data_IF_424620405681
#
_entry.id   IF_424620405681
#
_cell.length_a   1.000
_cell.length_b   1.000
_cell.length_c   1.000
_cell.angle_alpha   90.00
_cell.angle_beta   90.00
_cell.angle_gamma   90.00
#
_symmetry.space_group_name_H-M   'P 1'
#
loop_
_entity.id
_entity.type
_entity.pdbx_description
1 polymer ?
#
# COMPACT_ATOMS: atom_id res chain seq x y z
N UNK A 1 -6.48 0.07 -13.70
CA UNK A 1 -6.13 -0.91 -12.77
C UNK A 1 -6.06 -1.63 -11.57
N UNK A 2 -6.49 -2.99 -11.43
CA UNK A 2 -7.45 -3.32 -10.29
C UNK A 2 -7.61 -2.73 -8.73
N UNK A 3 -8.83 -2.73 -7.93
CA UNK A 3 -9.59 -1.74 -7.16
C UNK A 3 -8.81 -2.94 -6.03
N UNK A 4 -8.35 -4.08 -5.94
CA UNK A 4 -7.81 -4.92 -5.42
C UNK A 4 -6.77 -5.75 -5.50
N UNK A 5 -6.21 -6.25 -6.64
CA UNK A 5 -4.70 -6.89 -7.31
C UNK A 5 -3.73 -5.98 -7.93
N UNK A 6 -3.46 -5.43 -7.75
CA UNK A 6 -2.07 -4.35 -8.79
C UNK A 6 -2.70 -3.17 -8.56
N UNK A 7 -2.97 -2.33 -7.60
CA UNK A 7 -3.98 -1.30 -7.16
C UNK A 7 -2.54 0.19 -7.63
N UNK A 8 -3.28 0.87 -8.47
CA UNK A 8 -2.66 1.96 -8.80
C UNK A 8 -1.53 2.69 -7.39
N UNK A 9 -0.97 3.26 -7.61
CA UNK A 9 -0.19 4.61 -6.56
C UNK A 9 -0.42 5.64 -5.95
N UNK A 10 -1.88 5.97 -6.87
CA UNK A 10 -2.55 7.38 -6.56
C UNK A 10 -2.39 7.81 -5.00
N UNK A 11 -3.07 6.80 -4.15
CA UNK A 11 -3.41 7.13 -2.99
C UNK A 11 -2.20 7.63 -1.95
N UNK A 12 -1.27 7.24 -2.57
CA UNK A 12 -0.17 7.50 -1.75
C UNK A 12 0.67 9.27 -2.42
N UNK A 13 0.42 9.05 -3.72
CA UNK A 13 0.56 10.41 -4.21
C UNK A 13 -0.88 11.56 -4.01
N UNK A 14 -1.50 11.47 -3.38
CA UNK A 14 -2.70 11.93 -3.16
C UNK A 14 -1.78 12.26 -1.68
N UNK A 15 -1.79 11.81 -0.55
CA UNK A 15 -0.79 11.83 0.78
C UNK A 15 0.59 12.69 0.83
N UNK A 16 1.10 12.16 -0.61
CA UNK A 16 2.20 12.82 -0.59
C UNK A 16 2.12 14.81 -0.53
N UNK A 17 1.26 14.96 -1.72
CA UNK A 17 0.94 16.19 -2.33
C UNK A 17 0.14 16.87 -0.82
N UNK A 18 0.06 16.24 0.61
CA UNK A 18 -0.43 17.23 1.44
C UNK A 18 0.44 17.76 2.14
N UNK A 19 -0.24 18.78 2.88
CA UNK A 19 0.41 20.29 3.63
C UNK A 19 1.58 19.65 4.88
N UNK A 20 0.88 18.63 5.44
CA UNK A 20 1.35 17.87 6.92
C UNK A 20 1.80 16.71 6.92
N UNK A 21 2.20 16.20 5.32
CA UNK A 21 3.01 15.11 5.34
C UNK A 21 4.31 14.73 6.08
N UNK A 22 4.59 13.54 6.99
CA UNK A 22 5.71 12.85 7.83
C UNK A 22 6.14 11.85 6.92
N UNK A 23 7.14 11.85 6.54
CA UNK A 23 8.33 10.26 6.02
C UNK A 23 8.07 9.22 7.04
N UNK A 24 7.59 8.26 6.84
CA UNK A 24 7.58 7.43 7.34
C UNK A 24 8.21 5.72 6.55
N UNK A 25 8.57 6.47 5.56
CA UNK A 25 9.21 5.56 4.56
C UNK A 25 10.01 4.13 5.10
N UNK A 26 10.43 4.51 5.86
CA UNK A 26 11.71 3.30 6.78
C UNK A 26 10.66 2.20 7.38
N UNK A 27 9.24 2.57 7.18
CA UNK A 27 8.24 1.18 7.53
C UNK A 27 8.43 0.12 6.78
N UNK A 28 8.88 0.58 5.10
CA UNK A 28 8.76 -0.12 4.17
C UNK A 28 10.31 -1.04 4.09
N UNK A 29 11.31 -0.28 4.79
CA UNK A 29 12.64 -1.25 4.84
C UNK A 29 12.60 -1.86 6.29
N UNK A 30 12.15 -1.72 7.28
CA UNK A 30 11.27 -2.56 7.87
C UNK A 30 10.70 -3.76 7.51
N UNK A 31 9.48 -3.65 6.50
CA UNK A 31 8.71 -4.84 6.04
C UNK A 31 9.53 -5.64 5.07
N UNK A 32 10.48 -4.89 4.39
CA UNK A 32 11.55 -5.85 3.48
C UNK A 32 12.24 -6.86 4.32
N UNK A 33 13.23 -6.33 5.25
CA UNK A 33 13.94 -7.34 6.44
C UNK A 33 13.07 -8.65 6.71
N UNK A 34 11.70 -8.45 6.59
CA UNK A 34 10.44 -9.42 7.01
C UNK A 34 9.99 -10.15 5.88
N UNK A 35 10.03 -9.78 4.77
CA UNK A 35 9.74 -10.41 3.36
C UNK A 35 10.03 -11.80 3.56
N UNK A 36 9.27 -13.06 3.07
CA UNK A 36 10.18 -14.28 3.17
C UNK A 36 10.86 -14.84 4.19
N UNK A 37 10.10 -14.39 5.37
CA UNK A 37 10.74 -14.74 6.43
C UNK A 37 9.82 -15.11 7.58
N UNK A 38 10.08 -16.35 8.77
CA UNK A 38 9.19 -16.18 9.40
C UNK A 38 8.50 -15.48 10.59
N UNK A 39 8.59 -13.96 10.18
CA UNK A 39 8.51 -13.00 10.93
C UNK A 39 7.59 -11.78 10.13
N UNK A 40 7.22 -13.10 8.41
CA UNK A 40 6.60 -11.81 7.56
C UNK A 40 5.43 -11.18 8.16
N UNK A 41 4.24 -12.11 9.15
CA UNK A 41 3.34 -11.40 9.65
C UNK A 41 3.16 -10.13 10.22
N UNK A 42 2.54 -9.04 9.70
CA UNK A 42 2.68 -8.11 10.85
C UNK A 42 1.31 -7.51 10.99
N UNK A 43 0.71 -7.61 12.20
CA UNK A 43 -0.46 -6.97 13.08
C UNK A 43 -0.31 -5.78 13.41
N UNK A 44 -0.80 -4.44 13.10
CA UNK A 44 -0.59 -3.16 13.68
C UNK A 44 -2.02 -2.74 14.41
N UNK A 45 -2.32 -3.17 15.23
CA UNK A 45 -3.24 -3.06 16.14
C UNK A 45 -3.01 -1.35 17.13
N UNK A 46 -3.94 -0.34 16.77
CA UNK A 46 -3.39 1.04 16.83
C UNK A 46 -5.15 1.67 16.56
N UNK A 47 -5.74 2.75 17.58
CA UNK A 47 -7.04 4.06 17.34
C UNK A 47 -7.02 4.33 16.27
N UNK A 48 -8.37 4.44 16.10
CA UNK A 48 -8.76 5.48 14.89
C UNK A 48 -8.05 6.91 14.71
N UNK A 49 -7.84 6.94 13.25
CA UNK A 49 -6.83 8.07 13.03
C UNK A 49 -5.33 8.34 13.26
N UNK A 50 -4.58 7.44 13.66
CA UNK A 50 -3.28 6.86 14.16
C UNK A 50 -2.97 6.53 12.12
N UNK A 51 -2.85 7.04 11.12
CA UNK A 51 -2.27 6.81 9.92
C UNK A 51 -2.18 5.71 9.43
N UNK A 52 -2.80 4.89 9.57
CA UNK A 52 -2.73 2.89 9.42
C UNK A 52 -3.24 2.88 8.19
N UNK A 53 -4.37 3.61 7.28
CA UNK A 53 -4.91 3.67 6.06
C UNK A 53 -3.30 4.35 5.21
N UNK A 54 -2.74 5.27 5.32
CA UNK A 54 -1.88 6.47 4.69
C UNK A 54 -0.73 5.28 4.69
N UNK A 55 -0.34 4.92 5.61
CA UNK A 55 0.75 3.72 5.73
C UNK A 55 0.35 2.46 5.11
N UNK A 56 -0.42 1.66 5.10
CA UNK A 56 -0.90 0.93 3.91
C UNK A 56 -0.90 1.11 2.62
N UNK A 57 -1.65 2.30 2.29
CA UNK A 57 -1.75 3.44 1.19
C UNK A 57 0.13 3.59 0.39
N UNK A 58 0.83 3.62 1.59
CA UNK A 58 2.37 3.86 1.02
C UNK A 58 3.48 2.54 0.88
N UNK A 59 2.55 1.64 1.28
CA UNK A 59 3.73 0.25 0.96
C UNK A 59 2.62 -0.59 -0.05
N UNK A 60 1.11 -0.11 -0.47
CA UNK A 60 0.94 -0.42 -1.64
C UNK A 60 1.65 -0.29 -2.47
N UNK A 61 1.99 1.34 -2.73
CA UNK A 61 2.42 2.17 -3.42
C UNK A 61 4.09 2.00 -3.79
N UNK A 62 4.92 1.25 -2.97
CA UNK A 62 6.39 0.88 -2.94
C UNK A 62 6.04 -0.77 -3.16
N UNK A 63 5.48 -1.52 -3.18
CA UNK A 63 5.38 -2.95 -3.54
C UNK A 63 4.89 -3.32 -5.23
N UNK A 64 4.10 -2.36 -5.05
CA UNK A 64 2.93 -2.91 -6.37
C UNK A 64 3.95 -2.67 -7.54
N UNK A 65 3.87 -3.87 -8.48
CA UNK A 65 4.29 -3.74 -9.65
C UNK A 65 3.06 -3.31 -10.53
N UNK A 66 2.03 -2.96 -10.23
CA UNK A 66 0.92 -2.26 -11.09
C UNK A 66 1.04 -0.86 -11.34
N UNK A 67 1.94 -0.41 -10.44
CA UNK A 67 2.70 1.16 -11.11
C UNK A 67 3.97 1.57 -11.05
N UNK A 68 4.54 2.62 -11.55
CA UNK A 68 5.73 2.91 -11.74
C UNK A 68 6.11 4.19 -10.22
N UNK A 69 6.29 3.76 -8.86
CA UNK A 69 6.28 4.46 -7.84
C UNK A 69 7.83 5.18 -7.54
N UNK A 70 8.31 5.07 -8.39
CA UNK A 70 10.09 5.49 -8.31
C UNK A 70 10.29 6.70 -7.99
N UNK A 71 9.83 7.85 -8.65
CA UNK A 71 9.77 9.07 -7.99
C UNK A 71 9.40 9.43 -6.82
N UNK A 72 8.47 8.48 -6.44
CA UNK A 72 7.66 8.63 -5.00
C UNK A 72 7.92 8.77 -4.10
N UNK A 73 9.48 8.15 -3.96
CA UNK A 73 10.20 7.15 -3.08
C UNK A 73 11.51 7.42 -2.84
N UNK A 74 12.08 8.37 -4.06
CA UNK A 74 13.62 8.43 -4.42
C UNK A 74 14.30 9.82 -3.44
N UNK A 75 12.79 10.36 -3.13
CA UNK A 75 13.68 11.69 -2.55
C UNK A 75 13.27 11.27 -0.67
N UNK A 76 12.58 9.96 -0.41
CA UNK A 76 12.43 9.55 0.87
C UNK A 76 13.15 9.01 1.66
N UNK A 77 13.27 8.78 3.12
CA UNK A 77 13.89 7.71 4.01
C UNK A 77 14.48 6.57 3.48
N UNK A 78 12.94 5.83 2.70
CA UNK A 78 13.49 4.73 2.11
C UNK A 78 14.00 4.24 0.91
N UNK A 79 14.37 5.35 0.28
CA UNK A 79 15.24 5.76 -1.12
C UNK A 79 16.83 5.40 -0.98
N UNK A 80 17.05 6.12 0.25
CA UNK A 80 18.56 5.64 0.57
C UNK A 80 18.75 3.80 1.26
N UNK A 81 17.56 3.14 1.15
CA UNK A 81 17.77 1.88 1.72
C UNK A 81 18.42 1.07 0.69
N UNK A 82 19.68 0.13 1.09
CA UNK A 82 19.77 -0.97 -0.45
C UNK A 82 18.84 -1.82 -0.44
N UNK A 83 18.22 -2.12 0.41
CA UNK A 83 16.94 -2.83 -0.10
C UNK A 83 16.15 -2.23 -1.05
N UNK A 84 15.81 -1.14 -1.18
CA UNK A 84 15.28 0.03 -1.63
C UNK A 84 14.48 -0.46 -3.09
N UNK A 85 15.77 -0.42 -4.42
CA UNK A 85 15.21 -1.20 -5.69
C UNK A 85 15.27 -2.77 -5.78
N UNK A 86 15.13 -3.25 -4.69
CA UNK A 86 14.63 -4.79 -4.81
C UNK A 86 13.73 -5.06 -4.58
N UNK A 87 12.85 -4.19 -4.25
CA UNK A 87 11.28 -4.32 -3.60
C UNK A 87 10.63 -3.40 -4.10
N UNK A 88 10.94 -2.36 -4.85
CA UNK A 88 10.43 -1.07 -4.83
C UNK A 88 9.48 -1.59 -6.75
N UNK A 89 8.43 -1.87 -6.54
CA UNK A 89 7.13 -2.12 -7.94
C UNK A 89 7.56 -3.83 -8.01
N UNK A 90 7.71 -4.43 -7.29
CA UNK A 90 8.18 -6.21 -7.96
C UNK A 90 7.27 -7.58 -7.53
N UNK A 91 6.35 -6.86 -6.51
CA UNK A 91 5.38 -7.99 -6.38
C UNK A 91 4.08 -7.79 -6.38
N UNK A 92 3.09 -9.01 -6.87
CA UNK A 92 1.88 -8.98 -6.48
C UNK A 92 1.01 -8.63 -5.43
N UNK A 93 0.59 -7.19 -5.54
CA UNK A 93 0.05 -6.64 -4.14
C UNK A 93 -1.52 -6.81 -4.34
N UNK A 94 -2.14 -7.26 -3.00
CA UNK A 94 -3.55 -7.54 -2.88
C UNK A 94 -4.31 -6.55 -1.51
N UNK A 95 -4.46 -5.33 -1.64
CA UNK A 95 -5.06 -4.76 -1.00
C UNK A 95 -6.52 -4.97 -0.72
N UNK A 96 -6.93 -5.20 0.92
CA UNK A 96 -8.49 -5.20 1.07
C UNK A 96 -8.73 -3.92 2.34
N UNK A 97 -9.52 -3.51 2.06
CA UNK A 97 -10.65 -2.67 2.55
C UNK A 97 -12.05 -2.94 3.34
N UNK A 98 -12.01 -4.08 4.10
CA UNK A 98 -12.69 -4.31 4.53
C UNK A 98 -13.86 -3.19 5.13
N UNK A 99 -13.71 -2.05 5.18
CA UNK A 99 -14.60 -1.21 5.62
C UNK A 99 -15.78 -1.03 3.99
N UNK A 100 -14.80 -1.06 2.94
CA UNK A 100 -15.38 -0.92 1.57
C UNK A 100 -15.90 -2.37 1.52
N UNK A 101 -15.84 -3.57 1.96
CA UNK A 101 -16.20 -5.04 1.49
C UNK A 101 -17.79 -5.24 2.08
N UNK A 102 -17.80 -4.94 3.58
CA UNK A 102 -18.67 -4.66 4.64
C UNK A 102 -20.35 -4.96 3.99
N UNK A 103 -20.46 -3.97 3.11
CA UNK A 103 -21.94 -4.02 2.62
C UNK A 103 -22.11 -4.69 1.13
N UNK A 104 -21.74 -5.48 0.92
CA UNK A 104 -21.74 -6.31 0.24
C UNK A 104 -21.21 -8.32 0.86
N UNK A 105 -21.20 -8.17 2.22
CA UNK A 105 -21.13 -9.60 2.76
C UNK A 105 -22.37 -9.42 3.38
N UNK A 106 -23.17 -8.01 3.61
CA UNK A 106 -24.77 -8.03 4.07
C UNK A 106 -25.84 -8.15 3.13
N UNK A 107 -25.54 -8.58 1.50
CA UNK A 107 -26.72 -8.93 0.98
C UNK A 107 -26.82 -7.47 -0.25
N UNK A 108 -26.35 -6.15 0.28
CA UNK A 108 -26.28 -5.34 -0.67
C UNK A 108 -25.68 -5.33 -2.20
N UNK A 109 -26.49 -5.63 -2.93
CA UNK A 109 -26.19 -6.16 -4.01
C UNK A 109 -26.15 -4.45 -5.17
N UNK A 110 -25.75 -3.38 -4.60
CA UNK A 110 -25.22 -2.37 -5.75
C UNK A 110 -23.97 -1.99 -5.74
N UNK A 111 -23.70 -2.56 -6.92
CA UNK A 111 -22.63 -2.19 -7.41
C UNK A 111 -21.45 -3.05 -7.10
N UNK A 112 -21.05 -4.18 -7.81
CA UNK A 112 -19.31 -4.88 -8.07
C UNK A 112 -19.48 -3.37 -8.78
N UNK A 113 -17.74 -2.77 -8.54
CA UNK A 113 -17.55 -1.94 -9.82
C UNK A 113 -17.09 -3.33 -10.74
N UNK A 114 -16.87 -3.60 -11.83
CA UNK A 114 -16.74 -4.34 -13.54
C UNK A 114 -15.09 -4.41 -13.38
N UNK A 115 -14.20 -4.97 -12.38
CA UNK A 115 -12.94 -4.32 -11.74
C UNK A 115 -12.08 -5.60 -11.71
N UNK A 116 -12.81 -6.81 -12.00
CA UNK A 116 -12.03 -8.38 -12.37
C UNK A 116 -12.51 -8.82 -13.73
N UNK A 117 -12.84 -7.43 -14.94
CA UNK A 117 -12.25 -8.06 -16.18
C UNK A 117 -11.44 -7.55 -16.55
N UNK A 118 -10.01 -8.60 -16.99
CA UNK A 118 -9.11 -8.18 -18.13
C UNK A 118 -7.69 -7.05 -17.70
#
# INVERSE_FOLDING_TARGET
MGLYLNPSNRMFQMVLNGQFYVDKTGLASFMNERLCSPRQFVCVSRPRRFGKSVDADMLVAYYTRGADSRAQFEGLDVGRDPSFGEHLNAHDTIKLDMTRMLPYAEGGMAGLPAAVER
#
